data_IF_598040307574
#
_entry.id   IF_598040307574
#
_cell.length_a   1.000
_cell.length_b   1.000
_cell.length_c   1.000
_cell.angle_alpha   90.00
_cell.angle_beta   90.00
_cell.angle_gamma   90.00
#
_symmetry.space_group_name_H-M   'P 1'
#
loop_
_entity.id
_entity.type
_entity.pdbx_description
1 polymer ?
#
# COMPACT_ATOMS: atom_id res chain seq x y z
N UNK A 1 30.73 37.87 6.89
CA UNK A 1 30.91 36.36 7.03
C UNK A 1 29.22 36.23 7.03
N UNK A 2 29.14 35.28 5.43
CA UNK A 2 27.33 34.75 5.22
C UNK A 2 26.39 33.68 6.41
N UNK A 3 25.51 33.69 6.40
CA UNK A 3 25.24 32.72 7.07
C UNK A 3 24.30 31.23 6.47
N UNK A 4 23.99 29.98 6.64
CA UNK A 4 23.38 29.24 6.30
C UNK A 4 21.75 29.70 5.99
N UNK A 5 21.43 29.01 4.57
CA UNK A 5 19.75 29.04 4.31
C UNK A 5 19.07 28.73 5.08
N UNK A 6 18.17 28.64 5.34
CA UNK A 6 17.00 28.27 5.81
C UNK A 6 16.57 26.40 4.79
N UNK A 7 17.09 26.53 3.66
CA UNK A 7 16.90 25.13 2.63
C UNK A 7 18.12 24.05 2.99
N UNK A 8 19.33 24.58 3.27
CA UNK A 8 20.31 24.17 3.70
C UNK A 8 19.99 23.26 5.31
N UNK A 9 19.35 24.12 5.55
CA UNK A 9 19.65 23.83 7.24
C UNK A 9 18.36 22.72 7.50
N UNK A 10 17.54 22.50 6.10
CA UNK A 10 16.34 21.47 6.45
C UNK A 10 17.30 20.02 6.31
N UNK A 11 17.95 20.10 5.73
CA UNK A 11 18.78 18.73 5.56
C UNK A 11 19.60 18.37 6.34
N UNK A 12 20.07 19.02 7.44
CA UNK A 12 20.51 18.12 8.74
C UNK A 12 19.55 17.84 9.60
N UNK A 13 18.29 17.47 9.53
CA UNK A 13 17.25 17.06 9.95
C UNK A 13 17.08 16.74 11.62
N UNK A 14 17.33 18.06 11.94
CA UNK A 14 16.96 18.36 13.32
C UNK A 14 15.04 18.60 13.68
N UNK A 15 15.17 20.00 13.52
CA UNK A 15 13.45 20.53 13.73
C UNK A 15 12.93 20.24 12.58
N UNK A 16 13.40 19.55 11.43
CA UNK A 16 12.74 19.59 9.78
C UNK A 16 12.56 17.92 9.71
N UNK A 17 12.56 17.29 10.89
CA UNK A 17 12.40 15.66 10.43
C UNK A 17 10.53 15.78 10.26
N UNK A 18 10.22 14.61 9.79
CA UNK A 18 9.17 14.55 9.45
C UNK A 18 8.15 13.87 11.03
N UNK A 19 7.48 14.76 11.43
CA UNK A 19 6.04 14.43 12.45
C UNK A 19 5.42 13.23 12.28
N UNK A 20 6.27 11.87 12.87
CA UNK A 20 5.75 10.48 12.66
C UNK A 20 4.78 9.74 13.43
N UNK A 21 4.84 10.57 14.86
CA UNK A 21 4.97 9.56 15.82
C UNK A 21 2.85 9.45 15.72
N UNK A 22 2.14 9.83 15.39
CA UNK A 22 0.52 9.46 15.29
C UNK A 22 0.37 8.66 13.75
N UNK A 23 1.54 8.46 12.77
CA UNK A 23 1.42 8.21 11.45
C UNK A 23 1.16 6.27 11.98
N UNK A 24 0.40 5.66 10.84
CA UNK A 24 -0.08 4.38 11.05
C UNK A 24 0.58 3.38 10.51
N UNK A 25 1.67 3.84 9.96
CA UNK A 25 2.64 2.75 9.25
C UNK A 25 2.97 3.15 7.79
N UNK A 26 3.76 2.22 6.86
CA UNK A 26 4.08 2.85 5.78
C UNK A 26 2.97 1.64 4.64
N UNK A 27 2.60 2.25 3.76
CA UNK A 27 1.65 1.42 3.05
C UNK A 27 2.39 1.07 1.68
N UNK A 28 2.38 -0.38 1.81
CA UNK A 28 3.38 -0.48 1.02
C UNK A 28 2.17 -2.45 0.49
N UNK A 29 2.62 -2.66 -0.52
CA UNK A 29 2.12 -4.11 -1.33
C UNK A 29 3.02 -5.12 -0.14
N UNK A 30 2.25 -6.20 -0.36
CA UNK A 30 2.82 -7.24 -0.16
C UNK A 30 4.57 -7.43 -0.69
N UNK A 31 5.43 -8.45 -0.05
CA UNK A 31 6.42 -8.68 -0.96
C UNK A 31 5.99 -9.96 -1.58
N UNK A 32 6.25 -9.25 -2.98
CA UNK A 32 5.87 -10.49 -4.25
C UNK A 32 6.20 -11.77 -3.66
N UNK A 33 5.62 -12.95 -3.97
CA UNK A 33 6.23 -14.05 -4.31
C UNK A 33 5.75 -15.21 -5.23
N UNK A 34 5.94 -16.61 -4.69
CA UNK A 34 5.01 -17.40 -6.15
C UNK A 34 3.84 -17.65 -6.18
N UNK A 35 2.83 -17.25 -4.78
CA UNK A 35 1.80 -17.24 -4.98
C UNK A 35 1.13 -15.99 -5.61
N UNK A 36 1.74 -15.07 -5.87
CA UNK A 36 1.74 -13.93 -6.98
C UNK A 36 2.02 -14.12 -8.23
N UNK A 37 3.06 -14.37 -8.35
CA UNK A 37 3.50 -14.91 -10.29
C UNK A 37 2.98 -15.66 -10.30
N UNK A 38 2.74 -16.82 -9.98
CA UNK A 38 1.88 -17.72 -10.63
C UNK A 38 0.31 -18.11 -10.34
N UNK A 39 -0.40 -17.34 -9.52
CA UNK A 39 -1.47 -17.29 -9.29
C UNK A 39 -1.65 -16.21 -8.92
N UNK A 40 -2.84 -16.39 -7.82
CA UNK A 40 -3.39 -14.84 -6.61
C UNK A 40 -3.61 -15.10 -5.72
N UNK A 41 -3.42 -14.47 -4.13
CA UNK A 41 -3.62 -14.59 -3.05
C UNK A 41 -4.90 -13.87 -2.82
N UNK A 42 -5.75 -13.71 -1.85
CA UNK A 42 -6.73 -13.39 -1.54
C UNK A 42 -6.81 -13.21 -0.38
N UNK A 43 -7.11 -11.54 0.25
CA UNK A 43 -7.25 -10.87 1.28
C UNK A 43 -8.24 -10.46 1.57
N UNK A 44 -8.74 -9.89 2.91
CA UNK A 44 -9.81 -9.38 3.60
C UNK A 44 -9.55 -7.88 4.10
N UNK A 45 -10.02 -7.00 4.11
CA UNK A 45 -10.14 -5.64 3.65
C UNK A 45 -10.55 -5.80 5.87
N UNK A 46 -10.14 -5.79 6.81
CA UNK A 46 -10.68 -5.36 7.76
C UNK A 46 -10.98 -4.33 8.57
N UNK A 47 -10.50 -3.12 8.03
CA UNK A 47 -10.77 -1.99 8.07
C UNK A 47 -10.01 -0.98 7.30
N UNK A 48 -10.76 0.49 6.96
CA UNK A 48 -10.65 1.56 6.44
C UNK A 48 -10.51 2.50 7.11
N UNK A 49 -8.78 3.08 7.76
CA UNK A 49 -8.51 3.61 8.43
C UNK A 49 -7.82 5.45 8.01
N UNK A 50 -7.90 5.98 8.79
CA UNK A 50 -7.05 7.78 8.19
C UNK A 50 -5.51 7.22 9.04
N UNK A 51 -4.75 7.85 8.42
CA UNK A 51 -3.30 8.00 8.65
C UNK A 51 -2.81 9.27 8.77
N UNK A 52 -2.58 9.83 10.25
CA UNK A 52 -2.27 11.31 9.99
C UNK A 52 -0.83 11.99 9.13
N UNK A 53 -1.05 12.76 8.64
CA UNK A 53 0.02 13.35 7.35
C UNK A 53 -0.12 12.63 6.15
N UNK A 54 -1.26 12.14 5.49
CA UNK A 54 -1.55 11.39 4.62
C UNK A 54 -3.03 11.90 4.02
N UNK A 55 -3.22 12.22 3.04
CA UNK A 55 -4.20 12.43 2.26
C UNK A 55 -5.58 11.03 1.71
N UNK A 56 -4.72 10.06 1.47
CA UNK A 56 -5.52 9.01 1.34
C UNK A 56 -5.72 8.38 2.01
N UNK A 57 -6.57 7.44 2.44
CA UNK A 57 -7.33 6.28 3.44
C UNK A 57 -6.50 5.14 3.36
N UNK A 58 -5.83 4.43 4.22
CA UNK A 58 -5.30 3.39 4.30
C UNK A 58 -6.72 1.85 4.49
N UNK A 59 -6.35 0.90 3.75
CA UNK A 59 -6.68 -0.65 3.87
C UNK A 59 -5.69 -1.23 4.71
N UNK A 60 -6.42 -1.49 6.10
CA UNK A 60 -6.14 -2.71 6.47
C UNK A 60 -5.96 -4.28 5.73
N UNK A 61 -5.52 -4.94 5.08
CA UNK A 61 -5.97 -5.84 4.44
C UNK A 61 -5.20 -6.95 5.45
N UNK A 62 -5.82 -8.39 5.21
CA UNK A 62 -5.48 -9.47 5.95
C UNK A 62 -5.55 -10.55 4.98
N UNK A 63 -4.61 -11.33 5.07
CA UNK A 63 -3.85 -12.20 4.05
C UNK A 63 -3.53 -13.46 5.21
N UNK A 64 -4.09 -14.95 4.46
CA UNK A 64 -3.71 -15.88 5.26
C UNK A 64 -1.89 -16.29 4.86
N UNK A 65 -1.10 -16.79 5.17
CA UNK A 65 0.12 -16.71 5.03
C UNK A 65 0.54 -17.79 4.19
N UNK A 66 0.98 -18.11 3.03
CA UNK A 66 1.35 -19.19 2.21
C UNK A 66 1.78 -20.18 2.69
N UNK A 67 2.89 -19.76 3.56
CA UNK A 67 4.49 -20.89 4.32
C UNK A 67 3.98 -20.92 5.58
N UNK A 68 3.18 -20.44 6.11
CA UNK A 68 2.79 -20.66 7.64
C UNK A 68 1.65 -20.22 8.30
N UNK A 69 1.22 -21.10 9.62
CA UNK A 69 -0.07 -21.04 9.89
C UNK A 69 -0.11 -19.83 10.59
N UNK A 70 -0.35 -18.75 10.12
CA UNK A 70 -0.29 -17.36 10.61
C UNK A 70 -0.98 -16.32 9.67
N UNK A 71 -2.12 -15.50 10.59
CA UNK A 71 -2.58 -14.25 9.21
C UNK A 71 -1.54 -12.92 9.31
N UNK A 72 -1.09 -12.59 8.10
CA UNK A 72 -0.19 -11.64 8.11
C UNK A 72 -1.16 -10.21 7.71
N UNK A 73 -1.10 -9.06 8.49
CA UNK A 73 -1.91 -7.94 8.42
C UNK A 73 -1.38 -6.88 7.25
N UNK A 74 -1.33 -5.76 6.34
CA UNK A 74 -0.75 -5.49 5.30
C UNK A 74 -1.64 -4.32 5.66
N UNK A 75 -0.90 -3.29 5.25
CA UNK A 75 -1.46 -1.81 5.08
C UNK A 75 -1.17 -1.08 3.18
N UNK A 76 -2.35 -1.16 2.65
CA UNK A 76 -1.97 -0.26 1.48
C UNK A 76 -2.92 0.72 1.49
N UNK A 77 -2.91 1.22 0.80
CA UNK A 77 -3.63 2.73 0.14
C UNK A 77 -4.99 2.28 -0.28
N UNK A 78 -6.04 2.63 0.28
CA UNK A 78 -7.18 2.30 -0.43
C UNK A 78 -7.69 3.20 -1.82
N UNK A 79 -8.04 2.31 -2.64
CA UNK A 79 -8.57 3.31 -4.08
C UNK A 79 -10.26 3.71 -3.38
N UNK A 80 -10.42 4.38 -4.37
CA UNK A 80 -11.87 4.78 -4.06
C UNK A 80 -12.77 3.64 -4.43
N UNK A 81 -14.39 3.17 -3.63
CA UNK A 81 -15.00 2.18 -4.27
C UNK A 81 -14.52 1.00 -2.96
N UNK A 82 -13.29 0.74 -2.16
CA UNK A 82 -12.92 -0.45 -1.56
C UNK A 82 -14.02 -0.02 -0.28
N UNK A 83 -14.03 -0.97 0.27
CA UNK A 83 -14.83 -1.28 1.55
C UNK A 83 -14.73 -2.07 2.76
N UNK A 84 -15.04 -2.15 4.06
CA UNK A 84 -14.53 -3.23 5.27
C UNK A 84 -15.47 -4.53 4.62
N UNK A 85 -14.86 -5.66 4.45
CA UNK A 85 -15.35 -7.12 4.93
C UNK A 85 -14.91 -7.28 2.71
N UNK A 86 -14.82 -6.46 1.93
CA UNK A 86 -14.84 -6.63 0.48
C UNK A 86 -13.08 -7.86 0.64
N UNK A 87 -13.34 -8.62 -0.46
CA UNK A 87 -11.85 -9.83 -1.31
C UNK A 87 -10.79 -8.45 -2.01
N UNK A 88 -10.02 -8.52 -1.53
CA UNK A 88 -8.80 -8.33 -2.39
C UNK A 88 -8.33 -9.37 -2.78
N UNK A 89 -7.85 -9.18 -4.25
CA UNK A 89 -6.92 -10.54 -5.19
C UNK A 89 -5.74 -9.73 -5.76
N UNK A 90 -4.53 -10.13 -4.84
CA UNK A 90 -3.22 -10.25 -5.56
C UNK A 90 -2.75 -10.73 -6.74
N UNK A 91 -2.33 -10.67 -7.30
CA UNK A 91 -1.06 -11.90 -8.47
C UNK A 91 -1.77 -12.12 -9.92
N UNK A 92 -0.95 -12.37 -10.61
CA UNK A 92 -1.52 -12.78 -12.37
C UNK A 92 -2.51 -13.25 -12.50
N UNK A 93 -3.18 -13.92 -11.54
CA UNK A 93 -4.18 -14.62 -12.15
C UNK A 93 -5.59 -14.27 -11.45
N UNK A 94 -5.47 -12.98 -10.70
CA UNK A 94 -6.50 -11.74 -10.21
C UNK A 94 -7.31 -11.51 -11.20
N UNK A 95 -8.31 -11.07 -10.92
CA UNK A 95 -9.82 -10.65 -11.80
C UNK A 95 -9.94 -9.42 -12.00
N UNK A 96 -9.97 -8.45 -12.60
CA UNK A 96 -10.11 -6.80 -13.08
C UNK A 96 -11.00 -6.63 -12.63
N UNK A 97 -10.84 -6.10 -10.92
CA UNK A 97 -11.64 -5.43 -10.41
C UNK A 97 -11.14 -4.29 -9.69
N UNK A 98 -12.23 -3.07 -8.88
CA UNK A 98 -11.33 -2.18 -8.07
C UNK A 98 -10.94 -2.35 -6.89
N UNK A 99 -9.50 -2.36 -6.36
CA UNK A 99 -9.51 -3.16 -5.40
C UNK A 99 -8.01 -3.96 -5.55
N UNK A 100 -8.13 -4.73 -6.79
CA UNK A 100 -7.35 -5.84 -6.81
C UNK A 100 -5.63 -5.36 -7.59
N UNK A 101 -4.87 -6.11 -7.07
CA UNK A 101 -3.26 -5.97 -7.37
C UNK A 101 -2.94 -6.79 -8.29
N UNK A 102 -2.77 -6.53 -9.73
CA UNK A 102 -2.56 -7.30 -10.77
C UNK A 102 -1.25 -6.50 -11.34
N UNK A 103 -0.41 -7.52 -12.36
CA UNK A 103 0.83 -6.94 -13.09
C UNK A 103 0.10 -5.98 -14.01
N UNK A 104 0.85 -4.85 -14.08
CA UNK A 104 0.52 -3.94 -15.36
C UNK A 104 0.30 -4.39 -16.98
N UNK A 105 1.18 -5.17 -17.40
CA UNK A 105 0.88 -6.06 -18.48
C UNK A 105 0.09 -7.26 -18.75
N UNK A 106 -0.42 -7.34 -17.35
CA UNK A 106 -2.21 -8.05 -17.86
C UNK A 106 -3.32 -7.13 -17.96
N UNK A 107 -2.96 -5.84 -17.54
CA UNK A 107 -4.33 -5.09 -17.70
C UNK A 107 -4.71 -4.67 -19.34
N UNK A 108 -5.92 -4.31 -19.44
CA UNK A 108 -6.08 -4.12 -21.27
C UNK A 108 -5.89 -2.36 -20.76
N UNK A 109 -5.26 -1.98 -22.15
CA UNK A 109 -4.98 -0.41 -22.24
C UNK A 109 -6.26 0.85 -22.27
N UNK A 110 -5.89 1.53 -21.15
CA UNK A 110 -6.83 2.97 -20.40
C UNK A 110 -7.44 1.86 -19.46
N UNK A 111 -6.82 1.42 -18.83
CA UNK A 111 -7.12 1.50 -17.28
C UNK A 111 -6.74 2.03 -16.59
N UNK A 112 -7.51 2.95 -15.05
CA UNK A 112 -6.88 3.62 -14.70
C UNK A 112 -5.96 2.79 -13.21
N UNK A 113 -4.66 2.95 -13.09
CA UNK A 113 -4.40 2.45 -12.30
C UNK A 113 -3.48 3.15 -11.15
N UNK A 114 -3.70 2.56 -9.65
CA UNK A 114 -2.92 3.40 -8.78
C UNK A 114 -2.04 2.49 -8.02
N UNK A 115 -1.08 3.27 -7.37
CA UNK A 115 -0.14 2.73 -6.42
C UNK A 115 0.83 2.11 -7.14
N UNK A 116 1.39 2.15 -8.11
CA UNK A 116 2.56 1.76 -9.37
C UNK A 116 3.91 1.67 -8.58
N UNK A 117 4.49 0.02 -8.75
CA UNK A 117 5.99 -0.05 -8.06
C UNK A 117 7.20 0.90 -9.36
N UNK A 118 8.17 1.53 -8.37
CA UNK A 118 9.26 1.48 -8.94
C UNK A 118 10.43 0.72 -9.10
#
# INVERSE_FOLDING_TARGET
MGRVIRSQRKGAGSVFKSHNKHRKGSPKFRAIDFAERHGYIKGVIREIIHDPGRGAPLAQVVFRDPYKYKLRKELFLAAEGMYTGQFVYCGRKATLQIGNVLPIGTMPEGTVVCNLEE
#
